data_IF_180430721164
#
_entry.id   IF_180430721164
#
_cell.length_a   1.000
_cell.length_b   1.000
_cell.length_c   1.000
_cell.angle_alpha   90.00
_cell.angle_beta   90.00
_cell.angle_gamma   90.00
#
_symmetry.space_group_name_H-M   'P 1'
#
loop_
_entity.id
_entity.type
_entity.pdbx_description
1 polymer ?
#
# COMPACT_ATOMS: atom_id res chain seq x y z
N UNK A 1 36.45 -30.17 60.50
CA UNK A 1 37.23 -31.04 59.76
C UNK A 1 36.06 -32.24 59.38
N UNK A 2 35.26 -31.62 58.14
CA UNK A 2 34.23 -32.54 57.61
C UNK A 2 34.21 -32.56 56.39
N UNK A 3 34.97 -33.14 55.62
CA UNK A 3 34.97 -33.14 53.68
C UNK A 3 33.37 -33.51 53.24
N UNK A 4 33.06 -32.61 52.64
CA UNK A 4 31.30 -32.62 51.67
C UNK A 4 31.76 -33.32 50.54
N UNK A 5 31.52 -34.94 50.11
CA UNK A 5 32.07 -35.49 48.86
C UNK A 5 30.86 -35.18 47.53
N UNK A 6 31.35 -33.92 46.47
CA UNK A 6 31.02 -34.26 45.57
C UNK A 6 30.99 -35.28 44.56
N UNK A 7 29.71 -35.85 44.18
CA UNK A 7 29.46 -37.07 43.35
C UNK A 7 29.94 -36.12 41.93
N UNK A 8 30.27 -37.32 40.98
CA UNK A 8 30.49 -36.70 39.77
C UNK A 8 28.89 -37.30 39.15
N UNK A 9 28.48 -36.57 38.43
CA UNK A 9 27.20 -36.80 37.88
C UNK A 9 27.83 -36.76 35.73
N UNK A 10 27.80 -37.29 34.84
CA UNK A 10 28.74 -37.39 33.56
C UNK A 10 27.69 -36.05 33.07
N UNK A 11 28.70 -35.61 32.31
CA UNK A 11 28.38 -34.80 31.00
C UNK A 11 27.98 -35.95 29.87
N UNK A 12 26.83 -35.81 29.45
CA UNK A 12 26.44 -36.04 27.97
C UNK A 12 24.68 -36.26 27.91
N UNK A 13 24.45 -34.98 27.26
CA UNK A 13 23.49 -34.88 26.11
C UNK A 13 23.22 -33.81 25.05
N UNK A 14 24.80 -33.71 25.03
CA UNK A 14 24.69 -32.73 23.52
C UNK A 14 25.24 -33.58 22.44
N UNK A 15 23.63 -34.19 21.72
CA UNK A 15 23.70 -34.47 20.24
C UNK A 15 21.82 -34.63 20.20
N UNK A 16 20.94 -34.10 20.21
CA UNK A 16 19.78 -34.30 19.71
C UNK A 16 19.19 -33.08 18.23
N UNK A 17 20.03 -32.43 17.77
CA UNK A 17 20.07 -31.19 16.91
C UNK A 17 20.61 -31.63 15.64
N UNK A 18 20.62 -32.77 15.26
CA UNK A 18 21.14 -33.38 13.97
C UNK A 18 19.86 -33.37 13.02
N UNK A 19 18.91 -32.31 12.74
CA UNK A 19 18.13 -32.90 12.06
C UNK A 19 18.38 -31.16 10.98
N UNK A 20 18.69 -31.02 9.85
CA UNK A 20 18.95 -30.05 9.60
C UNK A 20 16.69 -29.41 9.24
N UNK A 21 16.56 -28.33 10.05
CA UNK A 21 15.44 -27.89 10.19
C UNK A 21 15.33 -27.38 8.91
N UNK A 22 14.70 -27.54 7.58
CA UNK A 22 14.33 -27.12 6.90
C UNK A 22 13.86 -25.47 7.04
N UNK A 23 14.39 -24.50 6.47
CA UNK A 23 14.15 -23.33 6.64
C UNK A 23 12.95 -23.19 6.75
N UNK A 24 12.19 -22.85 8.27
CA UNK A 24 10.22 -23.06 7.67
C UNK A 24 10.34 -21.75 7.49
N UNK A 25 9.66 -22.07 5.81
CA UNK A 25 9.97 -20.55 4.93
C UNK A 25 8.88 -19.52 6.11
N UNK A 26 9.29 -18.08 6.16
CA UNK A 26 8.10 -17.33 7.28
C UNK A 26 7.20 -17.27 6.45
N UNK A 27 6.22 -17.62 7.29
CA UNK A 27 5.26 -17.78 7.32
C UNK A 27 4.55 -16.77 6.18
N UNK A 28 4.50 -16.78 4.72
CA UNK A 28 3.84 -16.26 3.89
C UNK A 28 2.96 -15.51 4.43
N UNK A 29 2.21 -14.19 3.79
CA UNK A 29 1.30 -13.36 4.72
C UNK A 29 0.41 -14.24 4.14
N UNK A 30 -0.94 -14.14 4.97
CA UNK A 30 -1.96 -15.14 4.79
C UNK A 30 -2.55 -14.92 3.33
N UNK A 31 -2.91 -16.18 2.64
CA UNK A 31 -3.31 -16.25 1.19
C UNK A 31 -4.64 -15.87 1.63
N UNK A 32 -4.80 -14.95 0.59
CA UNK A 32 -6.33 -14.30 0.47
C UNK A 32 -7.34 -15.31 0.46
N UNK A 33 -8.66 -15.76 1.63
CA UNK A 33 -8.92 -17.13 0.99
C UNK A 33 -9.92 -17.61 0.50
N UNK A 34 -10.14 -16.45 -0.26
CA UNK A 34 -11.06 -17.22 -1.00
C UNK A 34 -10.98 -15.31 -1.89
N UNK A 35 -10.82 -15.58 -3.58
CA UNK A 35 -11.71 -14.32 -4.48
C UNK A 35 -12.73 -13.67 -4.07
N UNK A 36 -14.02 -14.23 -3.99
CA UNK A 36 -15.34 -13.73 -3.14
C UNK A 36 -14.82 -12.97 -1.88
N UNK A 37 -13.79 -13.42 -0.78
CA UNK A 37 -14.03 -13.20 0.09
C UNK A 37 -13.41 -11.64 -0.09
N UNK A 38 -11.97 -11.71 -0.94
CA UNK A 38 -11.58 -10.19 -1.47
C UNK A 38 -12.59 -9.60 -1.80
N UNK A 39 -13.07 -9.71 -3.04
CA UNK A 39 -13.93 -9.04 -3.39
C UNK A 39 -15.24 -8.02 -2.55
N UNK A 40 -15.73 -9.10 -1.70
CA UNK A 40 -16.33 -8.37 -0.21
C UNK A 40 -15.99 -7.67 0.33
N UNK A 41 -15.04 -7.81 0.90
CA UNK A 41 -13.61 -6.74 1.41
C UNK A 41 -13.99 -5.52 1.19
N UNK A 42 -13.61 -5.42 -0.36
CA UNK A 42 -12.78 -4.28 -1.53
C UNK A 42 -14.23 -3.85 -1.61
N UNK A 43 -15.19 -4.32 -1.84
CA UNK A 43 -16.54 -3.62 -1.93
C UNK A 43 -17.35 -2.70 -0.64
N UNK A 44 -17.12 -3.51 0.36
CA UNK A 44 -17.57 -3.61 1.82
C UNK A 44 -16.51 -1.97 2.30
N UNK A 45 -15.43 -2.12 2.42
CA UNK A 45 -14.37 -0.85 2.43
C UNK A 45 -14.46 0.54 1.20
N UNK A 46 -15.18 0.27 -0.04
CA UNK A 46 -15.84 1.52 -0.74
C UNK A 46 -16.74 1.84 -0.21
N UNK A 47 -17.69 1.35 0.39
CA UNK A 47 -19.24 1.20 0.90
C UNK A 47 -19.07 2.26 1.84
N UNK A 48 -18.13 1.59 3.01
CA UNK A 48 -17.61 2.09 4.34
C UNK A 48 -16.89 3.78 4.16
N UNK A 49 -16.31 3.72 3.22
CA UNK A 49 -15.47 4.96 2.58
C UNK A 49 -16.61 6.06 1.98
N UNK A 50 -17.48 5.64 1.45
CA UNK A 50 -18.71 6.51 0.70
C UNK A 50 -19.61 6.94 2.36
N UNK A 51 -20.01 6.16 2.79
CA UNK A 51 -20.85 6.46 4.03
C UNK A 51 -20.35 6.90 4.88
N UNK A 52 -18.75 7.15 5.70
CA UNK A 52 -18.48 8.08 6.21
C UNK A 52 -17.39 9.52 5.37
N UNK A 53 -17.66 9.27 4.22
CA UNK A 53 -16.89 10.30 3.57
C UNK A 53 -17.29 12.08 4.04
N UNK A 54 -18.08 12.23 4.31
CA UNK A 54 -19.07 13.83 4.66
C UNK A 54 -18.77 14.21 5.80
N UNK A 55 -18.19 12.99 6.91
CA UNK A 55 -18.03 12.53 8.17
C UNK A 55 -16.56 13.01 9.03
N UNK A 56 -15.54 12.60 8.22
CA UNK A 56 -14.36 12.41 8.83
C UNK A 56 -13.57 12.85 7.62
N UNK A 57 -11.62 13.81 7.96
CA UNK A 57 -11.21 14.24 6.58
C UNK A 57 -10.43 12.86 6.00
N UNK A 58 -9.98 11.74 6.99
CA UNK A 58 -9.26 10.71 6.47
C UNK A 58 -9.96 10.10 5.39
N UNK A 59 -10.99 9.99 5.69
CA UNK A 59 -11.91 9.12 5.04
C UNK A 59 -12.50 9.68 3.47
N UNK A 60 -13.02 11.38 3.34
CA UNK A 60 -12.67 12.08 2.27
C UNK A 60 -11.49 11.77 1.97
N UNK A 61 -10.33 12.46 2.14
CA UNK A 61 -9.35 11.79 1.90
C UNK A 61 -8.79 9.96 0.82
N UNK A 62 -9.56 9.81 1.62
CA UNK A 62 -9.08 8.04 1.08
C UNK A 62 -9.56 7.35 -0.04
N UNK A 63 -11.30 8.67 0.31
CA UNK A 63 -12.21 8.39 -1.17
C UNK A 63 -11.68 9.25 -1.89
N UNK A 64 -11.08 10.63 -2.09
CA UNK A 64 -10.84 11.26 -3.07
C UNK A 64 -9.57 10.88 -3.89
N UNK A 65 -8.51 10.13 -3.07
CA UNK A 65 -7.67 9.57 -3.66
C UNK A 65 -7.99 8.21 -4.89
N UNK A 66 -9.14 7.67 -4.23
CA UNK A 66 -9.59 6.26 -4.93
C UNK A 66 -10.43 6.45 -6.05
N UNK A 67 -11.35 7.73 -6.40
CA UNK A 67 -11.72 8.53 -7.32
C UNK A 67 -10.54 8.68 -8.28
N UNK A 68 -9.67 9.88 -7.84
CA UNK A 68 -8.84 10.49 -8.98
C UNK A 68 -7.12 10.12 -9.44
N UNK A 69 -7.17 8.18 -8.44
CA UNK A 69 -6.71 7.42 -9.03
C UNK A 69 -6.91 6.30 -10.08
N UNK A 70 -8.52 6.43 -10.26
CA UNK A 70 -9.17 5.56 -11.11
C UNK A 70 -9.39 6.67 -12.45
N UNK A 71 -9.52 8.19 -12.50
CA UNK A 71 -10.17 8.53 -13.13
C UNK A 71 -9.43 9.44 -13.82
N UNK A 72 -8.54 10.18 -13.48
CA UNK A 72 -7.68 11.04 -13.74
C UNK A 72 -6.91 10.65 -14.62
N UNK A 73 -6.59 11.11 -15.61
CA UNK A 73 -5.25 10.47 -17.06
C UNK A 73 -3.86 10.55 -16.63
N UNK A 74 -3.01 10.14 -17.20
CA UNK A 74 -1.89 9.64 -16.22
C UNK A 74 -0.96 10.37 -15.98
N UNK A 75 -1.02 11.60 -16.99
CA UNK A 75 -0.31 12.93 -17.70
C UNK A 75 -0.38 13.57 -15.88
N UNK A 76 -1.81 13.67 -15.47
CA UNK A 76 -2.29 14.70 -14.34
C UNK A 76 -1.83 13.66 -12.81
N UNK A 77 -2.24 12.26 -12.79
CA UNK A 77 -1.43 11.47 -11.58
C UNK A 77 -0.33 11.21 -11.20
N UNK A 78 0.72 11.43 -12.58
CA UNK A 78 2.53 11.33 -12.87
C UNK A 78 2.76 12.49 -12.39
N UNK A 79 2.29 13.95 -12.80
CA UNK A 79 2.85 14.64 -12.56
C UNK A 79 3.93 15.28 -11.52
N UNK A 80 3.80 14.92 -10.25
CA UNK A 80 4.16 14.77 -9.03
C UNK A 80 5.48 13.95 -8.89
N UNK A 81 5.26 12.91 -9.63
CA UNK A 81 6.14 11.72 -9.61
C UNK A 81 7.72 12.06 -9.52
N UNK A 82 8.10 13.22 -10.47
CA UNK A 82 9.27 13.79 -10.66
C UNK A 82 9.68 14.15 -9.20
N UNK A 83 8.91 14.99 -8.48
CA UNK A 83 9.50 15.49 -7.46
C UNK A 83 9.36 14.25 -5.87
N UNK A 84 9.04 13.06 -6.33
CA UNK A 84 8.17 12.17 -5.34
C UNK A 84 10.27 11.77 -4.85
N UNK A 85 10.23 11.16 -3.67
CA UNK A 85 10.89 10.29 -3.18
C UNK A 85 10.86 9.12 -2.41
N UNK A 86 11.69 8.06 -2.26
CA UNK A 86 11.13 6.95 -0.96
C UNK A 86 10.53 6.38 -2.01
N UNK A 87 10.23 4.94 -1.52
CA UNK A 87 8.89 3.84 -1.51
C UNK A 87 8.13 3.36 -0.85
N UNK A 88 7.32 2.56 -1.56
CA UNK A 88 6.51 1.70 -0.69
C UNK A 88 6.80 0.76 0.13
N UNK A 89 7.06 0.87 1.43
CA UNK A 89 7.82 -0.43 2.02
C UNK A 89 6.41 -1.04 2.96
N UNK A 90 5.28 -0.68 1.93
CA UNK A 90 4.14 -1.82 2.72
C UNK A 90 3.71 -1.66 4.20
N UNK A 91 4.24 -1.00 4.57
CA UNK A 91 3.84 -0.78 5.85
C UNK A 91 2.38 -0.94 6.78
N UNK A 92 1.62 -0.19 5.53
CA UNK A 92 -0.09 0.32 5.79
C UNK A 92 -0.65 1.13 6.85
N UNK A 93 0.83 2.04 7.23
CA UNK A 93 -0.14 3.70 7.72
C UNK A 93 -0.77 3.81 6.74
N UNK A 94 -1.26 4.33 5.34
CA UNK A 94 -1.68 4.95 4.03
C UNK A 94 -3.35 4.33 4.60
N UNK A 95 -3.72 3.34 4.99
CA UNK A 95 -5.05 3.10 5.40
C UNK A 95 -5.29 2.63 6.74
N UNK A 96 -4.41 2.96 7.78
CA UNK A 96 -4.49 2.15 9.09
C UNK A 96 -5.28 4.08 9.64
N UNK A 97 -4.91 5.11 9.37
CA UNK A 97 -5.78 6.54 9.55
C UNK A 97 -6.55 6.54 8.76
N UNK A 98 -7.33 6.36 7.83
CA UNK A 98 -8.30 6.54 6.87
C UNK A 98 -9.24 5.69 6.80
N UNK A 99 -9.18 4.45 7.08
CA UNK A 99 -9.93 3.58 7.51
C UNK A 99 -9.42 2.12 7.77
N UNK A 100 -9.50 1.23 8.76
CA UNK A 100 -8.96 -0.27 8.86
C UNK A 100 -9.63 -0.51 7.75
N UNK A 101 -8.64 -1.28 7.33
CA UNK A 101 -8.56 -1.69 5.62
C UNK A 101 -8.62 -3.05 5.89
N UNK A 102 -8.81 -3.69 5.62
CA UNK A 102 -9.22 -5.07 5.43
C UNK A 102 -7.82 -5.75 5.76
N UNK A 103 -7.44 -5.06 4.69
CA UNK A 103 -5.78 -5.71 4.31
C UNK A 103 -4.63 -4.94 5.04
N UNK A 104 -5.05 -4.12 6.09
CA UNK A 104 -4.31 -3.48 7.34
C UNK A 104 -4.11 -4.72 7.96
N UNK A 105 -2.55 -5.55 8.59
CA UNK A 105 -2.40 -6.63 9.18
C UNK A 105 -2.42 -5.68 10.45
N UNK A 106 -2.07 -5.56 11.62
CA UNK A 106 -1.55 -4.88 13.08
C UNK A 106 -0.72 -6.18 13.83
N UNK A 107 0.10 -6.24 13.80
CA UNK A 107 0.84 -7.22 14.53
C UNK A 107 1.51 -6.88 15.91
N UNK A 108 1.47 -5.54 16.34
CA UNK A 108 1.83 -5.18 17.46
C UNK A 108 2.69 -3.85 17.37
N UNK A 109 2.71 -2.85 18.24
CA UNK A 109 3.25 -1.44 18.28
C UNK A 109 4.35 -1.18 16.95
N UNK A 110 4.73 -1.79 16.50
CA UNK A 110 5.72 -1.38 15.15
C UNK A 110 5.82 -2.57 14.00
N UNK A 111 4.98 -3.73 14.23
CA UNK A 111 4.85 -4.68 13.56
C UNK A 111 3.35 -4.44 12.80
N UNK A 112 3.25 -3.64 11.71
CA UNK A 112 2.29 -3.13 10.68
C UNK A 112 2.79 -3.52 9.57
N UNK A 113 1.84 -4.01 8.80
CA UNK A 113 1.67 -4.58 7.59
C UNK A 113 0.65 -4.45 6.27
N UNK A 114 0.77 -3.91 5.23
CA UNK A 114 -0.12 -4.71 4.49
C UNK A 114 -0.40 -5.22 3.08
N UNK A 115 -1.14 -6.32 3.37
CA UNK A 115 -1.01 -7.54 2.67
C UNK A 115 -2.08 -7.37 0.95
N UNK A 116 -2.42 -6.28 0.94
CA UNK A 116 -3.20 -5.39 -0.48
C UNK A 116 -2.06 -6.04 -1.78
N UNK A 117 -0.95 -6.18 -1.67
CA UNK A 117 -0.02 -6.40 -2.80
C UNK A 117 0.41 -7.70 -3.10
N UNK A 118 0.14 -8.37 -2.18
CA UNK A 118 0.33 -10.07 -2.37
C UNK A 118 -0.98 -10.69 -3.35
N UNK A 119 -1.97 -9.86 -3.41
CA UNK A 119 -3.29 -9.88 -3.58
C UNK A 119 -3.42 -9.60 -5.30
N UNK A 120 -4.08 -10.20 -6.26
CA UNK A 120 -4.04 -10.09 -7.87
C UNK A 120 -4.45 -8.64 -8.19
N UNK A 121 -5.44 -7.91 -7.30
CA UNK A 121 -6.28 -6.74 -7.24
C UNK A 121 -5.91 -5.80 -6.59
N UNK A 122 -4.56 -5.37 -6.37
CA UNK A 122 -4.33 -3.97 -5.77
C UNK A 122 -4.84 -2.87 -6.65
N UNK A 123 -5.91 -1.89 -5.62
CA UNK A 123 -6.48 -0.51 -5.98
C UNK A 123 -5.37 -0.25 -6.76
N UNK A 124 -6.17 0.88 -7.81
CA UNK A 124 -5.19 1.83 -8.76
C UNK A 124 -4.68 3.11 -7.42
N UNK A 125 -5.25 3.54 -6.47
CA UNK A 125 -5.03 4.35 -5.29
C UNK A 125 -3.70 4.13 -4.23
N UNK A 126 -3.59 2.50 -3.95
CA UNK A 126 -2.93 2.02 -3.20
C UNK A 126 -1.58 1.88 -3.98
N UNK A 127 -1.30 1.70 -5.56
CA UNK A 127 -0.22 1.78 -6.69
C UNK A 127 0.05 2.72 -6.49
N UNK A 128 -0.73 3.79 -6.97
CA UNK A 128 -0.35 5.21 -7.17
C UNK A 128 -0.26 6.10 -6.30
N UNK A 129 0.21 5.26 -4.92
CA UNK A 129 0.28 6.36 -3.69
C UNK A 129 1.57 6.93 -3.59
N UNK A 130 1.65 8.19 -3.27
CA UNK A 130 0.80 8.86 -2.99
C UNK A 130 0.84 10.01 -4.14
N UNK A 131 -0.39 10.21 -4.09
CA UNK A 131 -1.35 11.08 -6.01
C UNK A 131 -0.70 12.69 -5.53
N UNK A 132 -0.53 13.21 -4.36
CA UNK A 132 -0.34 14.54 -4.38
C UNK A 132 0.16 14.90 -2.79
N UNK A 133 1.03 16.34 -2.91
CA UNK A 133 1.30 16.88 -1.97
C UNK A 133 0.92 16.70 -0.52
N UNK A 134 -0.83 16.56 -0.39
CA UNK A 134 -1.42 16.59 0.35
C UNK A 134 -2.13 15.48 1.06
N UNK A 135 -2.14 14.49 0.75
CA UNK A 135 -2.03 13.21 0.93
C UNK A 135 -1.07 12.40 1.72
N UNK A 136 -0.16 12.85 1.53
CA UNK A 136 1.29 12.56 2.30
C UNK A 136 1.49 13.42 3.65
N UNK A 137 1.17 15.15 3.00
CA UNK A 137 0.86 15.91 4.32
C UNK A 137 -0.20 15.15 5.30
N UNK A 138 -1.13 15.14 5.24
CA UNK A 138 -2.31 14.63 6.09
C UNK A 138 -1.98 13.24 6.50
N UNK A 139 -1.26 12.57 6.02
CA UNK A 139 -0.50 11.20 6.61
C UNK A 139 0.17 11.40 7.39
N UNK A 140 1.46 12.14 7.29
CA UNK A 140 2.40 13.03 8.32
C UNK A 140 2.11 13.80 9.35
N UNK A 141 0.33 14.03 9.30
CA UNK A 141 -0.03 14.78 11.15
C UNK A 141 -0.29 13.91 11.43
N UNK A 142 -0.41 12.50 10.79
CA UNK A 142 -1.10 11.55 11.92
C UNK A 142 -0.23 10.51 12.45
N UNK A 143 1.13 10.13 11.62
CA UNK A 143 2.08 9.17 11.96
C UNK A 143 3.63 10.15 12.09
N UNK A 144 3.52 11.07 11.76
CA UNK A 144 4.86 11.58 11.41
C UNK A 144 5.49 11.45 10.43
N UNK A 145 7.04 11.49 10.60
CA UNK A 145 7.62 11.34 9.66
C UNK A 145 7.78 9.33 9.20
N UNK A 146 7.05 8.65 9.59
CA UNK A 146 7.08 6.99 9.85
C UNK A 146 6.92 6.63 8.47
N UNK A 147 6.33 7.27 7.12
CA UNK A 147 6.07 7.23 5.96
C UNK A 147 7.60 7.70 5.53
N UNK A 148 8.02 6.32 4.47
CA UNK A 148 9.25 6.34 3.52
C UNK A 148 9.15 7.31 2.49
N UNK A 149 7.80 8.12 1.93
CA UNK A 149 7.55 8.70 0.83
C UNK A 149 8.17 10.60 1.57
N UNK A 150 8.25 11.00 0.48
CA UNK A 150 8.96 12.74 0.84
C UNK A 150 8.74 13.41 -0.57
N UNK A 151 8.40 14.75 -0.58
CA UNK A 151 8.67 15.63 -1.68
C UNK A 151 9.93 16.17 -1.49
N UNK A 152 10.84 16.32 -2.54
CA UNK A 152 11.88 17.35 -2.63
C UNK A 152 11.47 19.05 -4.13
N UNK A 153 11.72 19.75 -3.49
CA UNK A 153 11.67 21.19 -4.53
C UNK A 153 10.47 21.77 -3.73
N UNK A 154 9.95 22.05 -4.49
CA UNK A 154 8.44 22.79 -5.10
C UNK A 154 7.77 22.59 -6.30
N UNK A 155 6.73 21.31 -5.82
CA UNK A 155 5.67 20.91 -6.33
C UNK A 155 4.79 21.82 -7.36
N UNK A 156 4.94 22.09 -8.45
CA UNK A 156 4.00 23.02 -9.44
C UNK A 156 2.53 22.85 -8.73
N UNK A 157 1.87 24.16 -8.30
CA UNK A 157 0.94 24.25 -8.33
C UNK A 157 -0.11 24.26 -9.96
N UNK A 158 -1.03 24.00 -10.46
CA UNK A 158 -1.42 23.66 -11.36
C UNK A 158 -2.82 25.05 -11.31
N UNK A 159 -2.54 25.96 -12.24
CA UNK A 159 -3.78 26.63 -12.92
C UNK A 159 -4.80 26.04 -12.64
N UNK A 160 -5.82 26.58 -12.75
CA UNK A 160 -7.47 25.88 -13.50
C UNK A 160 -7.30 25.52 -15.53
N UNK A 161 -6.43 26.31 -15.44
CA UNK A 161 -6.65 26.58 -17.27
C UNK A 161 -5.80 25.29 -17.66
N UNK A 162 -4.29 25.47 -16.61
CA UNK A 162 -3.22 24.31 -17.02
C UNK A 162 -3.94 22.92 -16.76
N UNK A 163 -4.88 22.67 -15.50
CA UNK A 163 -5.28 21.71 -15.26
C UNK A 163 -6.39 20.80 -16.62
N UNK A 164 -7.57 22.11 -16.83
CA UNK A 164 -8.13 21.70 -18.03
C UNK A 164 -7.50 21.11 -19.16
N UNK A 165 -5.97 21.94 -19.71
CA UNK A 165 -5.32 21.90 -20.59
C UNK A 165 -4.95 20.19 -20.68
N UNK A 166 -3.84 19.97 -19.23
CA UNK A 166 -3.49 18.77 -19.28
C UNK A 166 -4.75 17.67 -19.29
N UNK A 167 -5.63 17.76 -18.87
CA UNK A 167 -6.95 16.79 -18.67
C UNK A 167 -7.38 16.60 -19.86
N UNK A 168 -7.41 17.29 -21.17
CA UNK A 168 -8.42 17.34 -22.58
C UNK A 168 -6.89 16.50 -23.33
N UNK A 169 -5.62 17.09 -22.95
CA UNK A 169 -4.51 16.18 -24.10
C UNK A 169 -4.44 14.68 -23.20
N UNK A 170 -4.74 14.37 -21.88
CA UNK A 170 -4.58 12.72 -21.44
C UNK A 170 -5.78 11.71 -21.51
N UNK A 171 -6.83 12.81 -22.08
CA UNK A 171 -8.04 12.25 -22.72
C UNK A 171 -7.96 11.74 -23.92
N UNK A 172 -7.25 12.73 -24.76
CA UNK A 172 -6.39 12.85 -26.58
C UNK A 172 -5.65 11.66 -26.00
N UNK A 173 -4.86 11.59 -25.77
CA UNK A 173 -3.98 10.31 -25.51
C UNK A 173 -4.69 8.46 -25.45
N UNK A 174 -5.49 8.52 -24.04
CA UNK A 174 -6.03 7.56 -23.81
C UNK A 174 -7.19 7.14 -25.15
N UNK A 175 -7.72 8.04 -26.07
CA UNK A 175 -8.51 7.82 -27.36
C UNK A 175 -7.33 7.16 -28.29
N UNK A 176 -5.96 8.22 -28.14
CA UNK A 176 -5.27 7.78 -29.38
C UNK A 176 -4.93 5.94 -29.05
N UNK A 177 -4.40 5.78 -27.78
CA UNK A 177 -4.42 4.30 -27.18
C UNK A 177 -5.12 3.38 -27.74
N UNK A 178 -6.24 3.53 -27.14
CA UNK A 178 -7.67 3.13 -27.37
C UNK A 178 -7.42 2.81 -29.16
N UNK A 179 -7.81 3.46 -30.05
CA UNK A 179 -7.65 3.50 -31.63
C UNK A 179 -6.37 2.53 -32.07
N UNK A 180 -5.05 2.35 -31.35
CA UNK A 180 -3.92 2.06 -31.50
C UNK A 180 -3.94 0.38 -31.27
N UNK A 181 -4.42 0.04 -30.24
CA UNK A 181 -5.12 -1.22 -29.58
C UNK A 181 -6.27 -2.17 -30.33
N UNK A 182 -6.92 -1.34 -30.98
CA UNK A 182 -8.01 -2.00 -31.33
C UNK A 182 -7.29 -2.36 -33.38
N UNK A 183 -6.62 -1.47 -33.76
CA UNK A 183 -5.57 -1.39 -34.81
C UNK A 183 -4.97 -2.01 -35.14
N UNK A 184 -4.53 -3.23 -33.45
CA UNK A 184 -3.09 -4.16 -33.47
C UNK A 184 -3.82 -5.54 -33.30
N UNK A 185 -4.94 -5.72 -32.21
CA UNK A 185 -5.91 -6.52 -32.16
C UNK A 185 -7.10 -7.39 -33.39
N UNK A 186 -7.28 -6.14 -34.22
CA UNK A 186 -7.94 -6.24 -35.70
C UNK A 186 -7.02 -6.80 -36.83
N UNK A 187 -5.58 -6.75 -36.50
CA UNK A 187 -4.55 -7.29 -37.75
C UNK A 187 -4.02 -8.50 -37.44
N UNK A 188 -4.39 -9.30 -36.05
CA UNK A 188 -4.04 -10.31 -35.75
C UNK A 188 -5.67 -11.38 -36.24
#
# INVERSE_FOLDING_TARGET
>A
MTQEKQKGGRVIHVFNNIFPQKPEAPPLPPEVPSRHWMYWQMTRSVFRKIARAPLSIHTWAALRRTVLASFLPDNLVYRYKAYQRGECNRCGLCCKIQFQCPFFIDEGPYNTRCAIYTTPHAPSACVKFPLDPHDLKLLQREIGNACTFYYEGAPQKLTMLDFAKLYAQGVRQQLAKRKLKEATDGAE
#
